data_IF_129751945841
#
_entry.id   IF_129751945841
#
_cell.length_a   1.000
_cell.length_b   1.000
_cell.length_c   1.000
_cell.angle_alpha   90.00
_cell.angle_beta   90.00
_cell.angle_gamma   90.00
#
_symmetry.space_group_name_H-M   'P 1'
#
loop_
_entity.id
_entity.type
_entity.pdbx_description
1 polymer ?
#
# COMPACT_ATOMS: atom_id res chain seq x y z
N UNK A 1 -17.69 37.92 -2.51
CA UNK A 1 -17.29 37.12 -1.26
C UNK A 1 -16.93 35.59 -1.96
N UNK A 2 -15.60 34.99 -1.90
CA UNK A 2 -15.45 34.10 -2.70
C UNK A 2 -15.08 32.93 -1.45
N UNK A 3 -15.75 32.31 -0.52
CA UNK A 3 -15.57 31.55 0.11
C UNK A 3 -14.70 30.15 0.09
N UNK A 4 -13.21 30.57 0.50
CA UNK A 4 -12.08 28.98 0.01
C UNK A 4 -12.81 27.95 0.67
N UNK A 5 -13.30 27.23 0.56
CA UNK A 5 -13.71 25.81 1.33
C UNK A 5 -12.29 25.55 1.29
N UNK A 6 -11.45 25.39 2.67
CA UNK A 6 -9.91 24.76 2.79
C UNK A 6 -10.37 23.19 3.32
N UNK A 7 -10.05 22.37 3.01
CA UNK A 7 -9.94 21.38 3.35
C UNK A 7 -8.92 21.22 5.11
N UNK A 8 -9.55 20.94 5.81
CA UNK A 8 -8.90 20.87 7.00
C UNK A 8 -8.22 19.73 7.09
N UNK A 9 -7.33 19.16 7.18
CA UNK A 9 -6.83 17.44 7.25
C UNK A 9 -6.12 18.03 8.50
N UNK A 10 -7.48 17.34 9.68
CA UNK A 10 -6.87 17.03 11.22
C UNK A 10 -6.27 15.07 10.97
N UNK A 11 -5.07 15.55 10.65
CA UNK A 11 -4.84 14.25 10.88
C UNK A 11 -4.38 13.71 12.38
N UNK A 12 -5.66 12.74 12.85
CA UNK A 12 -5.19 11.68 14.27
C UNK A 12 -3.86 11.76 14.44
N UNK A 13 -3.36 12.17 15.84
CA UNK A 13 -1.97 11.64 16.62
C UNK A 13 -1.60 10.35 15.83
N UNK A 14 -0.82 9.57 14.98
CA UNK A 14 -0.36 8.85 14.24
C UNK A 14 0.65 7.96 15.85
N UNK A 15 0.40 7.12 16.50
CA UNK A 15 1.21 6.69 17.73
C UNK A 15 1.79 6.10 16.89
N UNK A 16 2.35 5.66 15.84
CA UNK A 16 3.44 4.51 15.26
C UNK A 16 4.24 4.87 13.71
N UNK A 17 3.66 6.41 13.05
CA UNK A 17 4.13 6.68 11.75
C UNK A 17 5.03 7.40 11.67
N UNK A 18 6.61 6.68 11.11
CA UNK A 18 7.87 7.02 11.01
C UNK A 18 7.61 8.07 9.38
N UNK A 19 6.42 7.91 8.71
CA UNK A 19 6.73 7.92 7.11
C UNK A 19 5.44 8.33 6.97
N UNK A 20 4.88 9.21 6.60
CA UNK A 20 3.72 10.21 5.77
C UNK A 20 3.96 10.49 4.55
N UNK A 21 2.92 9.75 3.26
CA UNK A 21 2.88 10.21 1.89
C UNK A 21 1.55 10.28 1.78
N UNK A 22 1.03 11.36 1.26
CA UNK A 22 -0.08 11.87 0.80
C UNK A 22 -0.02 12.53 -0.46
N UNK A 23 1.17 12.58 -1.31
CA UNK A 23 1.77 12.88 -1.97
C UNK A 23 0.57 12.00 -3.65
N UNK A 24 0.63 12.91 -4.79
CA UNK A 24 0.17 12.49 -6.04
C UNK A 24 -1.72 12.10 -5.93
N UNK A 25 -1.90 13.21 -4.95
CA UNK A 25 -3.59 13.61 -4.58
C UNK A 25 -3.99 14.68 -5.06
N UNK A 26 -4.67 14.96 -6.04
CA UNK A 26 -5.74 16.21 -6.27
C UNK A 26 -5.91 17.22 -4.63
N UNK A 27 -5.62 16.91 -3.59
CA UNK A 27 -6.00 17.73 -2.70
C UNK A 27 -6.26 18.65 -2.79
N UNK A 28 -6.14 19.56 -3.18
CA UNK A 28 -6.62 20.86 -4.01
C UNK A 28 -6.88 21.89 -2.53
N UNK A 29 -5.62 21.91 -2.17
CA UNK A 29 -5.84 22.73 -0.52
C UNK A 29 -4.71 23.61 -0.10
N UNK A 30 -4.53 24.26 1.29
CA UNK A 30 -3.83 24.61 1.75
C UNK A 30 -3.27 23.71 2.69
N UNK A 31 -1.90 23.84 3.06
CA UNK A 31 -0.88 22.86 4.19
C UNK A 31 -1.87 23.71 5.84
N UNK A 32 -2.11 23.05 5.98
CA UNK A 32 -2.89 23.41 7.55
C UNK A 32 -2.08 23.43 8.44
N UNK A 33 -2.04 24.18 9.83
CA UNK A 33 -1.21 24.39 10.76
C UNK A 33 -0.78 23.43 11.68
N UNK A 34 -2.00 22.87 11.39
CA UNK A 34 -2.31 21.13 12.30
C UNK A 34 -1.47 19.96 12.05
N UNK A 35 -0.77 20.43 10.94
CA UNK A 35 0.64 19.46 10.26
C UNK A 35 1.47 19.55 11.52
N UNK A 36 1.79 20.29 12.36
CA UNK A 36 2.73 20.73 13.59
C UNK A 36 2.36 19.61 14.70
N UNK A 37 1.11 19.17 14.84
CA UNK A 37 0.38 18.13 15.82
C UNK A 37 1.44 16.37 15.41
N UNK A 38 1.52 16.24 14.16
CA UNK A 38 2.30 15.18 13.85
C UNK A 38 3.39 14.80 15.05
N UNK A 39 4.15 15.85 15.37
CA UNK A 39 5.49 15.86 16.49
C UNK A 39 5.96 15.07 16.50
N UNK A 40 7.37 14.54 17.54
CA UNK A 40 8.66 14.17 16.75
C UNK A 40 8.21 12.30 16.31
N UNK A 41 7.74 12.47 16.19
CA UNK A 41 6.88 10.61 15.36
C UNK A 41 7.59 10.80 14.02
N UNK A 42 7.05 11.60 12.94
CA UNK A 42 7.52 11.57 11.61
C UNK A 42 8.91 11.84 11.03
N UNK A 43 9.50 11.25 10.06
CA UNK A 43 10.75 11.32 10.08
C UNK A 43 10.98 11.49 8.05
N UNK A 44 9.99 11.01 8.09
CA UNK A 44 9.84 11.26 6.65
C UNK A 44 8.49 11.39 5.80
N UNK A 45 7.89 12.77 5.52
CA UNK A 45 6.82 13.54 4.90
C UNK A 45 7.27 13.65 3.54
N UNK A 46 6.02 13.11 2.61
CA UNK A 46 6.23 13.02 1.42
C UNK A 46 4.28 13.74 0.69
N UNK A 47 4.68 14.66 -0.06
CA UNK A 47 3.21 15.63 -0.40
C UNK A 47 3.46 16.18 -1.67
N UNK A 48 4.52 15.90 -2.15
CA UNK A 48 4.37 16.20 -3.74
C UNK A 48 3.18 15.66 -4.78
N UNK A 49 2.99 16.53 -5.75
CA UNK A 49 2.09 16.29 -6.74
C UNK A 49 0.86 16.49 -6.09
N UNK A 50 0.67 17.09 -5.41
CA UNK A 50 -0.75 17.31 -4.72
C UNK A 50 -1.68 18.65 -4.69
N UNK A 51 -1.37 19.38 -5.76
CA UNK A 51 -1.98 20.67 -6.00
C UNK A 51 -2.38 21.31 -4.42
N UNK A 52 -1.24 21.29 -3.62
CA UNK A 52 -1.78 22.39 -2.51
C UNK A 52 -1.19 23.65 -3.10
N UNK A 53 -2.02 25.01 -2.17
CA UNK A 53 -1.46 26.10 -2.54
C UNK A 53 -1.78 26.50 -1.14
N UNK A 54 -1.13 28.28 -1.58
CA UNK A 54 -1.08 29.09 -0.38
C UNK A 54 0.32 28.48 0.42
N UNK A 55 0.51 29.32 1.83
CA UNK A 55 1.65 29.04 2.41
C UNK A 55 2.32 28.06 3.06
N UNK A 56 4.17 27.51 3.23
CA UNK A 56 4.02 26.99 4.42
C UNK A 56 4.07 27.19 5.41
N UNK A 57 3.10 27.14 6.49
CA UNK A 57 2.35 27.23 7.84
C UNK A 57 3.87 27.43 8.89
N UNK A 58 4.50 28.86 9.05
CA UNK A 58 5.03 29.63 9.93
C UNK A 58 4.63 29.68 11.16
N UNK A 59 4.80 29.08 11.86
CA UNK A 59 4.50 28.65 13.26
C UNK A 59 5.10 30.54 14.11
N UNK A 60 3.81 31.33 14.50
CA UNK A 60 3.39 31.94 15.64
C UNK A 60 2.47 31.78 16.71
N UNK A 61 1.75 31.18 16.26
CA UNK A 61 0.56 30.45 17.24
C UNK A 61 0.75 29.00 17.17
N UNK A 62 0.12 28.44 18.05
CA UNK A 62 0.87 26.65 17.73
C UNK A 62 0.10 26.00 16.77
N UNK A 63 0.88 24.62 16.28
CA UNK A 63 0.90 23.76 15.54
C UNK A 63 1.76 24.46 14.01
N UNK A 64 2.57 24.33 13.61
CA UNK A 64 3.33 24.22 12.31
C UNK A 64 4.92 23.53 12.07
N UNK A 65 4.90 23.07 10.39
CA UNK A 65 6.01 22.67 10.20
C UNK A 65 7.31 22.66 10.81
N UNK A 66 7.35 23.49 11.69
CA UNK A 66 8.64 24.31 12.14
C UNK A 66 8.67 23.02 13.86
N UNK A 67 7.62 22.33 14.12
CA UNK A 67 7.74 21.61 15.40
C UNK A 67 8.28 20.16 15.14
N UNK A 68 8.26 19.78 13.89
CA UNK A 68 8.97 18.34 13.13
C UNK A 68 10.04 18.38 13.19
N UNK A 69 10.36 18.35 14.50
CA UNK A 69 11.94 18.10 15.22
C UNK A 69 12.65 16.73 14.38
N UNK A 70 12.17 15.62 14.52
CA UNK A 70 12.92 14.45 13.91
C UNK A 70 12.54 13.94 12.15
N UNK A 71 12.11 15.24 11.64
CA UNK A 71 12.28 15.04 9.74
C UNK A 71 13.66 14.87 9.29
N UNK A 72 13.76 14.01 8.80
CA UNK A 72 14.69 13.43 7.73
C UNK A 72 14.89 13.80 6.44
N UNK A 73 13.08 13.66 5.72
CA UNK A 73 12.88 14.13 4.70
C UNK A 73 11.41 15.06 4.64
N UNK A 74 11.71 16.08 3.86
CA UNK A 74 10.00 16.83 3.24
C UNK A 74 10.42 16.97 1.74
N UNK A 75 9.10 16.55 1.49
CA UNK A 75 9.07 16.22 -0.41
C UNK A 75 7.24 17.16 -0.11
N UNK A 76 7.93 18.81 -1.13
CA UNK A 76 6.47 18.98 -1.65
C UNK A 76 6.74 19.86 -2.75
N UNK A 77 7.55 18.59 -3.60
CA UNK A 77 7.71 19.17 -5.09
C UNK A 77 6.37 19.01 -5.85
N UNK A 78 6.33 19.83 -6.70
CA UNK A 78 5.29 20.07 -7.69
C UNK A 78 3.89 20.17 -7.20
N UNK A 79 3.89 21.62 -6.53
CA UNK A 79 2.64 21.94 -5.69
C UNK A 79 2.26 23.65 -6.25
N UNK A 80 1.55 24.02 -5.38
CA UNK A 80 1.39 25.74 -6.35
C UNK A 80 1.82 26.23 -4.81
N UNK A 81 3.05 26.24 -4.00
CA UNK A 81 2.92 26.94 -3.01
C UNK A 81 3.62 28.07 -3.68
N UNK A 82 3.49 29.25 -2.31
CA UNK A 82 3.40 30.58 -2.72
C UNK A 82 4.45 31.40 -1.65
N UNK A 83 4.99 32.54 -1.64
CA UNK A 83 5.67 33.50 -1.09
C UNK A 83 6.92 32.86 -0.46
N UNK A 84 6.86 32.39 0.64
CA UNK A 84 8.09 32.13 1.37
C UNK A 84 8.67 31.18 1.72
N UNK A 85 9.46 30.34 1.72
CA UNK A 85 9.94 29.28 2.32
C UNK A 85 10.22 29.83 4.15
N UNK A 86 9.88 28.69 5.21
CA UNK A 86 10.15 29.44 6.55
C UNK A 86 11.56 29.24 7.35
N UNK A 87 11.81 30.65 7.76
CA UNK A 87 13.11 30.41 8.14
C UNK A 87 13.63 29.12 9.09
N UNK A 88 12.15 28.90 9.88
CA UNK A 88 12.36 27.25 10.88
C UNK A 88 13.02 26.41 10.40
N UNK A 89 12.80 26.42 9.00
CA UNK A 89 13.38 24.53 8.16
C UNK A 89 14.13 24.59 8.15
N UNK A 90 15.29 25.65 8.25
CA UNK A 90 16.49 25.67 8.72
C UNK A 90 17.41 25.21 9.91
N UNK A 91 15.93 25.27 11.01
CA UNK A 91 16.60 25.22 11.94
C UNK A 91 16.76 23.44 12.36
N UNK A 92 15.89 22.86 11.50
CA UNK A 92 15.47 21.06 11.55
C UNK A 92 16.54 20.36 11.66
N UNK A 93 17.32 20.18 13.34
CA UNK A 93 18.74 19.51 12.77
C UNK A 93 18.98 18.08 12.32
N UNK A 94 17.55 17.33 12.02
CA UNK A 94 18.04 15.81 11.52
C UNK A 94 17.00 15.84 9.85
N UNK A 95 17.40 17.49 9.49
CA UNK A 95 16.85 17.31 8.25
C UNK A 95 18.07 17.22 7.08
N UNK A 96 17.67 16.08 6.54
CA UNK A 96 18.71 15.96 5.15
C UNK A 96 18.46 15.69 4.02
N UNK A 97 16.83 15.97 3.68
CA UNK A 97 16.47 15.93 2.34
C UNK A 97 15.12 17.26 2.18
N UNK A 98 15.37 17.78 1.35
CA UNK A 98 14.48 18.93 1.50
C UNK A 98 14.47 19.39 -0.77
N UNK A 99 13.48 18.81 -0.85
CA UNK A 99 12.44 19.03 -2.06
C UNK A 99 10.81 19.73 -1.92
N UNK A 100 11.53 21.14 -2.85
CA UNK A 100 10.48 22.45 -2.54
C UNK A 100 10.50 22.60 -4.28
N UNK A 101 10.98 21.84 -5.24
CA UNK A 101 10.85 21.68 -6.46
C UNK A 101 9.61 22.01 -7.59
N UNK A 102 9.62 23.00 -8.10
CA UNK A 102 8.42 22.94 -9.09
C UNK A 102 6.99 23.76 -8.16
N UNK A 103 7.35 24.92 -7.48
CA UNK A 103 6.15 25.73 -6.73
C UNK A 103 6.40 27.01 -7.36
N UNK A 104 5.57 27.83 -6.24
CA UNK A 104 5.78 29.25 -7.05
C UNK A 104 6.34 30.65 -5.99
N UNK A 105 7.22 29.64 -5.09
CA UNK A 105 8.03 30.46 -4.39
C UNK A 105 9.11 31.67 -4.76
N UNK A 106 8.39 33.16 -4.42
CA UNK A 106 9.00 34.13 -4.64
C UNK A 106 10.45 35.16 -3.96
N UNK A 107 10.00 34.81 -2.95
CA UNK A 107 11.28 35.17 -2.15
C UNK A 107 12.52 34.91 -1.80
N UNK A 108 13.45 35.60 -1.03
CA UNK A 108 14.89 34.63 -0.93
C UNK A 108 14.81 33.50 -0.16
N UNK A 109 15.57 32.90 -0.61
CA UNK A 109 16.12 31.57 0.43
C UNK A 109 16.83 32.08 1.99
N UNK A 110 16.09 31.77 3.37
CA UNK A 110 16.30 31.69 4.55
C UNK A 110 17.97 31.67 5.09
N UNK A 111 18.56 32.34 5.42
CA UNK A 111 20.20 32.41 5.69
C UNK A 111 20.15 31.09 6.70
N UNK A 112 19.35 30.41 7.48
CA UNK A 112 19.10 29.24 8.24
C UNK A 112 19.38 28.05 7.16
N UNK A 113 18.42 28.29 6.51
CA UNK A 113 19.00 26.63 5.55
C UNK A 113 20.71 27.15 4.70
N UNK A 114 20.58 27.81 4.70
CA UNK A 114 22.07 28.26 4.28
C UNK A 114 22.96 27.40 4.79
N UNK A 115 23.18 27.64 6.44
CA UNK A 115 24.21 26.87 7.12
C UNK A 115 23.35 25.70 8.02
N UNK A 116 22.49 24.85 7.37
CA UNK A 116 22.16 23.55 7.65
C UNK A 116 23.63 22.64 7.46
N UNK A 117 23.91 21.98 8.27
CA UNK A 117 25.50 21.28 8.70
C UNK A 117 25.21 19.69 7.84
N UNK A 118 23.88 19.04 7.97
CA UNK A 118 23.45 17.80 7.76
C UNK A 118 22.65 18.06 6.45
N UNK A 119 22.08 19.07 5.75
CA UNK A 119 21.35 18.83 4.56
C UNK A 119 22.74 18.65 3.22
N UNK A 120 21.37 16.90 3.48
CA UNK A 120 22.37 16.52 1.88
C UNK A 120 21.72 16.51 0.32
N UNK A 121 20.86 17.04 0.44
CA UNK A 121 19.80 17.23 -0.75
C UNK A 121 18.66 18.36 -0.58
N UNK A 122 18.87 19.75 -1.66
CA UNK A 122 18.10 20.44 -1.55
C UNK A 122 17.82 20.77 -3.27
N UNK A 123 16.63 20.54 -2.89
CA UNK A 123 16.03 20.73 -4.58
C UNK A 123 15.49 21.90 -4.19
N UNK A 124 15.26 23.14 -4.60
CA UNK A 124 14.12 24.53 -5.07
C UNK A 124 14.15 24.81 -6.46
N UNK A 125 14.61 24.04 -7.40
CA UNK A 125 14.65 24.12 -8.89
C UNK A 125 12.89 24.79 -9.33
N UNK A 126 12.94 25.63 -10.23
CA UNK A 126 11.43 25.56 -11.18
C UNK A 126 10.52 26.21 -10.39
N UNK A 127 11.02 27.74 -9.60
CA UNK A 127 10.75 28.32 -9.10
C UNK A 127 10.85 30.20 -8.90
N UNK A 128 10.38 31.12 -8.64
CA UNK A 128 10.59 32.18 -8.73
C UNK A 128 11.40 32.77 -7.98
N UNK A 129 12.22 31.91 -6.77
CA UNK A 129 13.06 32.72 -6.14
C UNK A 129 13.90 33.46 -6.30
N UNK A 130 14.73 35.10 -5.86
CA UNK A 130 15.31 35.69 -6.27
C UNK A 130 16.44 35.71 -4.85
N UNK A 131 17.74 36.47 -5.23
CA UNK A 131 18.44 37.25 -4.26
C UNK A 131 20.13 36.76 -5.24
N UNK A 132 20.48 36.87 -4.10
CA UNK A 132 21.83 36.71 -4.81
C UNK A 132 22.79 35.78 -3.74
N UNK A 133 23.42 34.72 -4.56
CA UNK A 133 23.78 33.28 -4.11
C UNK A 133 25.10 33.81 -3.72
N UNK A 134 25.75 34.02 -2.32
CA UNK A 134 27.07 34.39 -1.98
C UNK A 134 27.94 33.08 -2.17
N UNK A 135 29.45 33.30 -2.18
CA UNK A 135 30.21 32.40 -2.03
C UNK A 135 30.26 31.25 -0.75
N UNK A 136 30.21 31.86 0.32
CA UNK A 136 30.42 31.56 1.91
C UNK A 136 29.06 31.08 2.05
N UNK A 137 28.60 29.72 1.46
CA UNK A 137 27.56 29.12 1.88
C UNK A 137 27.76 28.21 3.01
N UNK A 138 27.11 27.72 3.97
CA UNK A 138 27.68 26.89 5.63
C UNK A 138 27.05 25.36 5.11
N UNK A 139 26.52 25.19 3.63
CA UNK A 139 25.94 24.06 3.44
C UNK A 139 27.19 22.56 3.18
N UNK A 140 28.11 22.33 4.61
CA UNK A 140 29.42 21.19 4.08
C UNK A 140 29.36 20.48 4.10
N UNK A 141 27.89 19.84 4.28
CA UNK A 141 27.59 18.04 3.72
C UNK A 141 26.63 17.73 2.28
N UNK A 142 26.79 19.42 2.03
CA UNK A 142 25.66 19.11 0.80
C UNK A 142 26.20 18.34 -0.58
N UNK A 143 25.25 16.99 -1.03
CA UNK A 143 25.77 16.22 -2.02
C UNK A 143 25.13 16.73 -3.67
N UNK A 144 23.73 16.90 -3.74
CA UNK A 144 23.38 17.28 -4.48
C UNK A 144 22.24 19.04 -4.04
N UNK A 145 22.22 19.94 -5.02
CA UNK A 145 22.08 21.39 -5.12
C UNK A 145 21.64 22.24 -6.14
N UNK A 146 19.80 21.72 -6.58
CA UNK A 146 19.59 22.11 -7.28
C UNK A 146 18.66 23.75 -7.28
N UNK A 147 19.11 24.40 -7.69
CA UNK A 147 18.78 25.94 -7.55
C UNK A 147 18.23 26.29 -9.19
N UNK A 148 18.11 25.48 -10.18
CA UNK A 148 17.51 25.65 -11.35
C UNK A 148 16.36 26.49 -11.75
N UNK A 149 16.18 27.04 -12.48
CA UNK A 149 14.97 28.09 -12.81
C UNK A 149 14.16 28.35 -12.26
N UNK A 150 15.40 29.70 -11.65
CA UNK A 150 14.54 30.80 -10.09
C UNK A 150 15.16 31.89 -11.08
N UNK A 151 15.26 32.87 -10.36
CA UNK A 151 15.46 33.99 -10.29
C UNK A 151 16.97 34.56 -9.54
N UNK A 152 17.46 33.52 -9.54
CA UNK A 152 19.02 33.84 -9.11
C UNK A 152 19.89 34.61 -9.80
N UNK A 153 20.81 35.14 -8.38
CA UNK A 153 22.41 35.72 -9.33
C UNK A 153 23.17 35.47 -8.42
N UNK A 154 24.47 35.80 -9.06
CA UNK A 154 25.74 35.69 -8.47
C UNK A 154 26.66 34.49 -8.60
N UNK A 155 27.62 34.15 -7.90
CA UNK A 155 28.64 33.09 -8.10
C UNK A 155 27.96 31.97 -7.13
N UNK A 156 27.32 30.17 -7.87
CA UNK A 156 27.24 29.62 -7.18
C UNK A 156 28.53 28.73 -6.26
N UNK A 157 28.63 28.39 -5.33
CA UNK A 157 29.41 28.35 -4.45
C UNK A 157 30.30 26.85 -5.60
N UNK A 158 31.83 27.40 -4.80
CA UNK A 158 32.45 25.82 -5.60
C UNK A 158 32.30 24.95 -4.57
N UNK A 159 31.43 23.77 -4.76
CA UNK A 159 31.50 22.95 -4.08
C UNK A 159 32.76 22.37 -3.29
N UNK A 160 33.03 21.97 -1.57
CA UNK A 160 34.01 21.73 -1.43
C UNK A 160 35.14 20.98 -2.58
N UNK A 161 36.23 21.08 -3.15
CA UNK A 161 36.47 19.77 -4.35
C UNK A 161 37.31 19.43 -2.80
N UNK A 162 37.06 18.19 -2.45
CA UNK A 162 37.91 17.44 -1.76
C UNK A 162 39.51 17.13 -2.75
N UNK A 163 40.37 18.47 -3.15
CA UNK A 163 41.43 18.17 -3.94
C UNK A 163 41.95 16.71 -3.89
N UNK A 164 41.58 16.14 -4.79
CA UNK A 164 41.94 15.09 -5.66
C UNK A 164 43.56 15.95 -6.59
N UNK A 165 44.32 16.78 -6.21
CA UNK A 165 45.46 17.48 -6.38
C UNK A 165 46.73 16.95 -5.70
N UNK A 166 46.40 16.27 -4.31
CA UNK A 166 47.22 15.47 -3.75
C UNK A 166 47.30 14.15 -4.20
N UNK A 167 48.30 13.87 -4.67
CA UNK A 167 48.40 12.48 -5.29
C UNK A 167 48.55 12.04 -3.58
N UNK A 168 47.41 11.09 -3.13
CA UNK A 168 47.66 10.51 -2.07
C UNK A 168 48.03 9.15 -2.37
N UNK A 169 48.59 8.59 -1.94
CA UNK A 169 49.52 7.19 -2.32
C UNK A 169 48.05 6.05 -1.82
N UNK A 170 46.95 6.46 -1.01
CA UNK A 170 46.11 5.80 -0.90
C UNK A 170 45.24 5.59 -2.29
N UNK A 171 44.64 6.31 -3.52
CA UNK A 171 43.95 6.05 -4.54
C UNK A 171 45.18 5.79 -5.83
N UNK A 172 46.01 5.96 -5.47
CA UNK A 172 46.68 4.51 -6.44
C UNK A 172 46.89 3.64 -5.94
N UNK A 173 46.87 2.97 -4.45
CA UNK A 173 46.48 1.47 -4.09
C UNK A 173 45.21 1.26 -4.25
N UNK A 174 44.42 2.16 -4.41
CA UNK A 174 42.72 1.45 -4.44
C UNK A 174 42.63 1.36 -6.11
N UNK A 175 43.21 2.01 -6.69
CA UNK A 175 43.15 1.96 -8.33
C UNK A 175 43.68 0.56 -8.30
N UNK A 176 45.18 0.29 -7.91
CA UNK A 176 45.93 -0.92 -7.76
C UNK A 176 45.43 -2.25 -7.38
N UNK A 177 44.33 -1.79 -5.94
CA UNK A 177 43.54 -3.22 -5.33
C UNK A 177 42.30 -3.37 -6.01
N UNK A 178 41.62 -2.34 -5.97
CA UNK A 178 39.92 -2.36 -6.14
C UNK A 178 39.82 -3.18 -7.19
N UNK A 179 40.45 -2.15 -8.41
CA UNK A 179 39.90 -2.68 -9.96
C UNK A 179 40.16 -3.97 -9.99
N UNK A 180 41.37 -4.52 -9.93
CA UNK A 180 41.77 -6.16 -9.51
C UNK A 180 41.00 -7.07 -8.88
N UNK A 181 40.35 -6.72 -7.58
CA UNK A 181 39.77 -7.13 -6.67
C UNK A 181 38.16 -7.45 -7.28
N UNK A 182 37.57 -5.96 -7.73
CA UNK A 182 36.18 -5.99 -8.11
C UNK A 182 36.72 -6.69 -9.90
N UNK A 183 37.24 -6.54 -10.69
CA UNK A 183 37.24 -7.76 -11.91
C UNK A 183 37.80 -8.93 -11.52
N UNK A 184 38.27 -9.25 -10.38
CA UNK A 184 38.51 -10.81 -9.79
C UNK A 184 37.05 -11.08 -9.26
N UNK A 185 36.56 -10.48 -8.41
CA UNK A 185 35.32 -10.65 -7.72
C UNK A 185 34.43 -10.57 -8.77
N UNK A 186 34.18 -10.48 -9.95
CA UNK A 186 33.26 -10.09 -11.46
C UNK A 186 33.33 -11.49 -11.93
N UNK A 187 34.63 -11.71 -12.07
CA UNK A 187 34.98 -12.93 -12.94
C UNK A 187 34.64 -13.86 -11.76
N UNK A 188 34.93 -14.21 -10.54
CA UNK A 188 34.59 -15.57 -9.82
C UNK A 188 33.18 -15.24 -9.61
N UNK A 189 32.39 -14.28 -10.27
CA UNK A 189 30.52 -14.00 -9.87
C UNK A 189 30.50 -14.80 -11.37
N UNK A 190 31.16 -14.72 -12.31
CA UNK A 190 30.74 -15.28 -14.03
C UNK A 190 30.74 -16.27 -13.93
N UNK A 191 32.06 -16.79 -12.92
CA UNK A 191 32.39 -18.50 -13.22
C UNK A 191 31.71 -19.03 -12.25
N UNK A 192 31.43 -18.63 -11.29
CA UNK A 192 30.46 -19.01 -10.11
C UNK A 192 28.83 -18.73 -10.39
N UNK A 193 28.34 -18.12 -11.42
CA UNK A 193 26.71 -18.30 -11.97
C UNK A 193 26.98 -18.96 -13.35
N UNK A 194 28.21 -18.96 -13.84
CA UNK A 194 28.39 -20.45 -14.99
C UNK A 194 28.62 -21.35 -14.18
N UNK A 195 28.87 -22.15 -13.01
CA UNK A 195 29.31 -23.08 -11.92
C UNK A 195 27.62 -23.74 -11.56
N UNK A 196 27.19 -22.17 -11.06
CA UNK A 196 25.92 -22.73 -10.58
C UNK A 196 24.74 -22.94 -11.99
N UNK A 197 24.85 -22.27 -13.00
CA UNK A 197 23.66 -22.93 -14.21
C UNK A 197 24.13 -23.76 -14.74
N UNK A 198 26.13 -24.02 -14.82
CA UNK A 198 25.87 -25.83 -15.02
C UNK A 198 25.71 -26.83 -13.56
N UNK A 199 25.26 -26.51 -12.39
CA UNK A 199 25.37 -27.19 -11.35
C UNK A 199 23.75 -27.30 -11.48
N UNK A 200 22.97 -25.95 -11.41
CA UNK A 200 21.64 -26.10 -11.57
C UNK A 200 21.18 -26.89 -12.87
N UNK A 201 21.67 -27.32 -13.96
CA UNK A 201 21.32 -27.80 -14.93
C UNK A 201 21.80 -29.62 -14.46
N UNK A 202 22.88 -30.11 -14.05
CA UNK A 202 22.90 -31.28 -12.85
C UNK A 202 22.53 -31.57 -12.37
N UNK A 203 21.86 -30.63 -11.69
CA UNK A 203 20.65 -30.55 -10.21
C UNK A 203 19.50 -30.59 -11.13
N UNK A 204 18.85 -30.00 -12.40
CA UNK A 204 17.74 -30.13 -13.56
C UNK A 204 18.10 -31.27 -13.86
N UNK A 205 19.20 -32.15 -14.31
CA UNK A 205 19.22 -33.79 -14.80
C UNK A 205 18.84 -34.52 -13.75
N UNK A 206 19.37 -34.22 -12.31
CA UNK A 206 19.10 -35.28 -11.17
C UNK A 206 17.57 -34.93 -10.65
N UNK A 207 17.16 -34.08 -10.79
CA UNK A 207 15.90 -33.92 -10.25
C UNK A 207 14.58 -34.21 -11.50
N UNK A 208 15.24 -34.43 -12.81
CA UNK A 208 14.18 -34.90 -13.57
C UNK A 208 14.03 -36.41 -13.48
N UNK A 209 15.15 -36.95 -12.37
CA UNK A 209 15.06 -38.24 -12.42
C UNK A 209 14.62 -38.66 -10.69
N UNK A 210 13.96 -37.53 -10.14
CA UNK A 210 13.23 -37.57 -8.44
C UNK A 210 12.78 -36.98 -8.34
N UNK A 211 11.92 -36.18 -8.78
CA UNK A 211 10.46 -35.27 -8.86
C UNK A 211 9.17 -35.89 -9.33
N UNK A 212 9.27 -37.41 -9.40
CA UNK A 212 8.21 -38.11 -9.62
C UNK A 212 7.36 -38.35 -8.37
N UNK A 213 6.22 -38.02 -8.51
CA UNK A 213 5.28 -37.84 -7.56
C UNK A 213 4.94 -36.65 -6.28
N UNK A 214 4.68 -35.82 -6.75
CA UNK A 214 3.32 -34.40 -6.20
C UNK A 214 2.00 -34.66 -7.19
N UNK A 215 0.86 -34.72 -7.54
CA UNK A 215 0.07 -34.98 -8.67
C UNK A 215 0.07 -33.78 -9.07
N UNK A 216 1.02 -33.08 -10.63
CA UNK A 216 0.27 -32.10 -11.23
C UNK A 216 -1.52 -31.77 -11.28
N UNK A 217 -1.60 -31.55 -10.87
CA UNK A 217 -3.54 -30.58 -11.16
C UNK A 217 -3.33 -30.22 -12.17
N UNK A 218 -4.26 -30.91 -13.22
CA UNK A 218 -4.36 -31.03 -14.98
C UNK A 218 -5.47 -29.96 -15.35
N UNK A 219 -5.13 -28.71 -15.75
CA UNK A 219 -5.99 -27.78 -15.90
C UNK A 219 -7.10 -28.68 -17.12
N UNK A 220 -8.40 -28.60 -16.67
CA UNK A 220 -9.22 -28.93 -17.74
C UNK A 220 -9.64 -28.20 -18.27
N UNK A 221 -10.10 -27.61 -19.27
CA UNK A 221 -10.93 -26.62 -19.63
C UNK A 221 -12.36 -27.38 -19.77
N UNK A 222 -13.70 -26.34 -19.57
CA UNK A 222 -15.42 -26.35 -19.14
C UNK A 222 -15.70 -26.94 -20.73
N UNK A 223 -14.82 -26.50 -21.24
CA UNK A 223 -15.29 -27.04 -23.09
C UNK A 223 -15.02 -28.84 -22.94
N UNK A 224 -13.83 -28.94 -22.45
CA UNK A 224 -13.92 -30.48 -22.33
C UNK A 224 -14.17 -31.16 -20.77
N UNK A 225 -14.66 -31.10 -20.32
CA UNK A 225 -15.33 -31.13 -19.14
C UNK A 225 -17.15 -31.73 -19.53
N UNK A 226 -17.88 -30.66 -20.83
CA UNK A 226 -18.98 -30.66 -21.32
C UNK A 226 -18.79 -31.78 -22.51
N UNK A 227 -17.66 -32.06 -23.00
CA UNK A 227 -17.33 -32.94 -24.47
C UNK A 227 -17.41 -34.55 -23.20
N UNK A 228 -16.36 -34.50 -21.81
CA UNK A 228 -16.42 -35.65 -21.27
C UNK A 228 -17.77 -36.08 -20.71
N UNK A 229 -18.54 -35.61 -20.42
CA UNK A 229 -19.90 -35.45 -19.80
C UNK A 229 -21.24 -35.93 -20.67
N UNK A 230 -20.56 -35.79 -21.97
CA UNK A 230 -21.82 -35.42 -23.15
C UNK A 230 -23.23 -34.55 -22.80
N UNK A 231 -22.52 -33.47 -22.83
CA UNK A 231 -23.27 -32.23 -22.38
C UNK A 231 -24.53 -32.31 -21.00
N UNK A 232 -23.57 -32.82 -20.23
CA UNK A 232 -24.46 -33.17 -18.94
C UNK A 232 -25.44 -34.50 -18.62
N UNK A 233 -25.22 -34.95 -20.01
CA UNK A 233 -26.63 -36.10 -20.12
C UNK A 233 -26.89 -36.59 -18.90
N UNK A 234 -28.45 -36.83 -18.38
CA UNK A 234 -29.04 -37.43 -17.38
C UNK A 234 -28.56 -38.93 -17.13
N UNK A 235 -27.95 -39.53 -18.49
CA UNK A 235 -27.48 -40.65 -18.30
C UNK A 235 -25.92 -41.19 -17.58
N UNK A 236 -25.52 -40.11 -17.69
CA UNK A 236 -24.25 -40.14 -16.51
C UNK A 236 -24.67 -39.07 -15.42
N UNK A 237 -25.52 -38.82 -14.89
CA UNK A 237 -25.75 -38.58 -13.46
C UNK A 237 -25.51 -40.00 -12.90
N UNK A 238 -24.55 -39.44 -11.95
CA UNK A 238 -23.71 -40.64 -10.52
C UNK A 238 -25.27 -40.33 -9.34
N UNK A 239 -25.60 -39.19 -8.66
CA UNK A 239 -26.21 -38.92 -8.03
C UNK A 239 -26.39 -37.29 -7.92
N UNK A 240 -27.42 -36.96 -7.32
CA UNK A 240 -28.34 -35.39 -7.23
C UNK A 240 -28.18 -35.73 -5.78
N UNK A 241 -27.16 -34.37 -5.08
CA UNK A 241 -28.19 -33.63 -3.75
C UNK A 241 -27.99 -32.32 -3.36
N UNK A 242 -27.76 -32.19 -2.15
CA UNK A 242 -28.21 -30.49 -1.65
C UNK A 242 -26.88 -29.50 -1.90
N UNK A 243 -25.81 -30.51 -2.38
CA UNK A 243 -24.40 -29.33 -3.07
C UNK A 243 -24.19 -29.41 -4.40
N UNK A 244 -25.21 -30.32 -4.54
CA UNK A 244 -25.75 -29.80 -6.17
C UNK A 244 -25.19 -31.66 -7.29
N UNK A 245 -25.05 -32.13 -8.55
CA UNK A 245 -25.14 -32.91 -9.42
C UNK A 245 -23.83 -33.22 -9.68
N UNK A 246 -23.63 -34.82 -8.95
CA UNK A 246 -22.61 -35.26 -9.28
C UNK A 246 -22.65 -36.19 -11.14
N UNK A 247 -21.57 -36.10 -12.00
CA UNK A 247 -21.48 -36.60 -13.05
C UNK A 247 -20.62 -37.42 -13.74
N UNK A 248 -20.61 -38.53 -14.17
CA UNK A 248 -19.30 -39.58 -14.79
C UNK A 248 -19.18 -38.74 -16.01
N UNK A 249 -17.60 -38.70 -16.30
CA UNK A 249 -17.53 -38.42 -17.66
C UNK A 249 -16.07 -38.87 -17.76
N UNK A 250 -15.53 -38.69 -18.80
CA UNK A 250 -14.41 -39.17 -19.44
C UNK A 250 -13.83 -38.64 -20.46
N UNK A 251 -12.52 -37.90 -19.77
CA UNK A 251 -11.66 -36.84 -20.47
C UNK A 251 -11.29 -37.36 -21.74
N UNK A 252 -10.38 -36.49 -22.17
CA UNK A 252 -10.07 -36.45 -23.38
C UNK A 252 -8.69 -37.68 -23.28
N UNK A 253 -8.38 -37.59 -22.52
CA UNK A 253 -7.10 -38.59 -21.74
C UNK A 253 -7.67 -40.24 -21.72
N UNK A 254 -8.91 -40.55 -21.78
CA UNK A 254 -9.73 -41.99 -22.00
C UNK A 254 -9.87 -41.74 -20.11
N UNK A 255 -8.79 -40.97 -19.12
CA UNK A 255 -9.66 -41.16 -17.52
C UNK A 255 -11.13 -40.92 -17.08
N UNK A 256 -11.72 -41.50 -16.66
CA UNK A 256 -13.10 -41.49 -16.25
C UNK A 256 -13.05 -40.96 -14.96
N UNK A 257 -13.78 -39.81 -14.91
CA UNK A 257 -14.05 -39.07 -13.93
C UNK A 257 -15.22 -38.88 -13.11
N UNK A 258 -15.72 -38.36 -11.76
CA UNK A 258 -16.53 -37.84 -11.30
C UNK A 258 -16.39 -36.37 -11.39
N UNK A 259 -17.63 -35.58 -11.77
CA UNK A 259 -17.47 -34.33 -11.98
C UNK A 259 -18.91 -33.89 -11.27
N UNK A 260 -18.77 -33.09 -10.20
CA UNK A 260 -19.60 -32.53 -9.30
C UNK A 260 -19.48 -30.97 -9.34
N UNK A 261 -20.78 -31.07 -10.32
CA UNK A 261 -21.36 -29.45 -10.53
C UNK A 261 -22.17 -29.05 -9.39
N UNK A 262 -21.81 -28.50 -8.99
CA UNK A 262 -22.75 -27.17 -7.93
C UNK A 262 -23.80 -26.47 -8.39
N UNK A 263 -24.65 -26.92 -7.21
CA UNK A 263 -26.26 -26.77 -7.28
C UNK A 263 -25.90 -25.32 -6.78
N UNK A 264 -25.39 -23.97 -7.15
CA UNK A 264 -25.38 -22.71 -6.71
C UNK A 264 -26.85 -21.78 -6.56
N UNK A 265 -28.00 -22.67 -6.78
CA UNK A 265 -29.58 -22.50 -7.03
C UNK A 265 -30.08 -22.39 -5.19
N UNK A 266 -29.55 -23.72 -4.75
CA UNK A 266 -30.25 -24.62 -3.43
C UNK A 266 -29.65 -23.54 -1.97
N UNK A 267 -28.65 -22.10 -2.16
CA UNK A 267 -28.60 -21.12 -1.22
C UNK A 267 -28.94 -20.10 -1.75
N UNK A 268 -30.78 -19.89 -1.54
CA UNK A 268 -30.89 -18.29 -2.28
C UNK A 268 -30.49 -16.87 -1.56
N UNK A 269 -29.27 -16.75 -2.55
CA UNK A 269 -28.60 -15.78 -2.03
C UNK A 269 -29.33 -14.63 -2.81
N UNK A 270 -30.66 -14.78 -2.51
CA UNK A 270 -32.15 -13.47 -2.86
C UNK A 270 -31.28 -11.91 -2.95
N UNK A 271 -30.97 -11.45 -2.27
CA UNK A 271 -30.00 -10.44 -1.96
C UNK A 271 -28.89 -10.09 -3.11
N UNK A 272 -28.41 -11.01 -3.51
CA UNK A 272 -27.13 -10.83 -4.39
C UNK A 272 -25.56 -10.12 -3.81
N UNK A 273 -25.02 -10.00 -4.45
CA UNK A 273 -23.78 -9.71 -4.13
C UNK A 273 -23.70 -8.59 -3.58
N UNK A 274 -23.17 -8.19 -2.30
CA UNK A 274 -22.46 -6.98 -1.39
C UNK A 274 -22.16 -5.60 -1.99
N UNK A 275 -21.72 -6.13 -3.39
CA UNK A 275 -21.18 -4.95 -4.60
C UNK A 275 -22.11 -3.62 -5.05
N UNK A 276 -23.33 -4.99 -5.02
CA UNK A 276 -24.68 -4.43 -5.66
C UNK A 276 -25.42 -3.25 -4.63
N UNK A 277 -25.35 -3.74 -3.46
CA UNK A 277 -25.78 -2.84 -2.26
C UNK A 277 -25.07 -1.32 -2.23
N UNK A 278 -23.75 -1.68 -2.46
CA UNK A 278 -23.03 -0.87 -1.97
C UNK A 278 -22.63 0.41 -3.00
N UNK A 279 -22.74 -0.04 -4.49
CA UNK A 279 -22.34 0.85 -5.83
C UNK A 279 -23.61 0.89 -6.38
N UNK A 280 -25.10 -0.38 -6.25
CA UNK A 280 -26.52 0.17 -6.82
C UNK A 280 -26.59 1.43 -6.44
N UNK A 281 -27.58 2.01 -7.01
CA UNK A 281 -28.50 2.93 -7.34
C UNK A 281 -29.97 2.96 -5.66
N UNK A 282 -30.79 1.79 -6.10
CA UNK A 282 -31.42 1.83 -5.30
C UNK A 282 -31.59 1.00 -4.29
N UNK A 283 -29.71 0.62 -3.39
CA UNK A 283 -29.89 -0.07 -2.54
C UNK A 283 -28.80 0.37 -1.87
N UNK A 284 -30.00 0.44 -0.19
CA UNK A 284 -29.34 0.84 0.80
C UNK A 284 -28.82 0.29 2.27
N UNK A 285 -27.62 0.41 2.35
CA UNK A 285 -27.39 -0.71 3.63
C UNK A 285 -27.45 0.14 4.95
N UNK A 286 -28.23 0.04 6.19
CA UNK A 286 -27.71 0.65 7.42
C UNK A 286 -26.50 0.51 8.24
N UNK A 287 -26.02 1.27 9.19
CA UNK A 287 -24.87 1.21 9.74
C UNK A 287 -25.18 -0.33 10.50
N UNK A 288 -26.11 -0.47 11.00
CA UNK A 288 -25.98 -1.99 11.74
C UNK A 288 -25.74 -3.14 10.51
N UNK A 289 -26.72 -3.32 9.47
CA UNK A 289 -26.50 -3.83 8.53
C UNK A 289 -25.10 -4.10 8.25
N UNK A 290 -24.77 -3.00 7.89
CA UNK A 290 -23.21 -2.87 7.62
C UNK A 290 -22.03 -3.68 8.02
N UNK A 291 -22.14 -3.23 10.09
CA UNK A 291 -20.82 -3.53 11.02
C UNK A 291 -21.70 -5.52 11.04
N UNK A 292 -22.90 -6.11 10.72
CA UNK A 292 -23.40 -7.28 11.07
C UNK A 292 -22.60 -7.83 9.41
N UNK A 293 -22.56 -7.57 8.21
CA UNK A 293 -22.14 -7.38 7.08
C UNK A 293 -20.26 -7.78 7.33
N UNK A 294 -19.92 -7.13 7.67
CA UNK A 294 -18.25 -7.02 7.85
C UNK A 294 -18.27 -8.56 8.69
N UNK A 295 -19.12 -8.73 10.11
CA UNK A 295 -18.81 -9.39 11.00
C UNK A 295 -18.49 -11.14 10.63
N UNK A 296 -19.73 -11.01 9.98
CA UNK A 296 -20.23 -12.38 9.31
C UNK A 296 -19.09 -13.00 8.18
N UNK A 297 -18.72 -11.81 7.55
CA UNK A 297 -17.42 -12.23 6.57
C UNK A 297 -16.05 -12.17 7.16
N UNK A 298 -15.86 -11.11 8.04
CA UNK A 298 -14.61 -11.94 9.18
C UNK A 298 -14.84 -13.34 10.26
N UNK A 299 -15.94 -13.20 10.42
CA UNK A 299 -15.92 -14.79 11.30
C UNK A 299 -15.94 -15.81 9.84
N UNK A 300 -15.69 -16.34 8.82
CA UNK A 300 -15.89 -17.13 7.68
C UNK A 300 -14.28 -17.00 7.54
N UNK A 301 -13.54 -15.63 7.43
CA UNK A 301 -12.36 -15.58 7.41
C UNK A 301 -11.62 -16.00 8.56
N UNK A 302 -12.10 -15.79 9.94
CA UNK A 302 -11.20 -16.79 10.90
C UNK A 302 -11.02 -18.13 11.52
N UNK A 303 -12.55 -18.45 10.55
CA UNK A 303 -12.49 -19.85 10.67
C UNK A 303 -11.78 -20.50 9.72
N UNK A 304 -11.52 -20.06 8.17
CA UNK A 304 -10.88 -20.59 7.41
C UNK A 304 -9.43 -20.29 7.76
N UNK A 305 -8.69 -19.41 8.71
CA UNK A 305 -7.43 -19.29 8.94
C UNK A 305 -6.99 -20.73 9.98
N UNK A 306 -8.11 -20.41 11.45
CA UNK A 306 -7.94 -21.19 12.19
C UNK A 306 -9.20 -22.27 12.80
N UNK A 307 -9.69 -22.58 12.00
CA UNK A 307 -10.95 -23.68 12.10
C UNK A 307 -10.59 -24.78 11.69
N UNK A 308 -9.00 -25.01 11.14
CA UNK A 308 -8.98 -26.19 10.49
C UNK A 308 -7.28 -26.19 10.79
N UNK A 309 -6.74 -27.44 11.02
CA UNK A 309 -5.44 -28.16 11.09
C UNK A 309 -4.50 -27.35 10.20
N UNK A 310 -5.15 -27.07 9.37
CA UNK A 310 -4.30 -26.43 8.02
C UNK A 310 -5.18 -25.43 7.67
N UNK A 311 -4.62 -24.24 7.90
CA UNK A 311 -5.29 -23.09 6.96
C UNK A 311 -5.29 -22.70 5.39
N UNK A 312 -6.87 -22.10 5.57
CA UNK A 312 -7.22 -21.60 4.13
C UNK A 312 -6.91 -20.38 4.30
N UNK A 313 -6.57 -19.82 2.89
CA UNK A 313 -6.29 -18.54 2.14
C UNK A 313 -7.20 -18.36 1.10
N UNK A 314 -8.33 -17.33 1.31
CA UNK A 314 -9.51 -17.39 0.55
C UNK A 314 -8.55 -16.76 -0.72
N UNK A 315 -7.60 -15.82 -0.89
CA UNK A 315 -7.16 -15.42 -2.17
C UNK A 315 -8.07 -14.13 -2.60
N UNK A 316 -9.72 -14.07 -3.02
CA UNK A 316 -9.77 -13.31 -3.59
C UNK A 316 -11.25 -12.59 -2.46
N UNK A 317 -10.96 -11.97 -1.64
CA UNK A 317 -12.30 -11.43 -1.03
C UNK A 317 -12.09 -9.92 -1.03
N UNK A 318 -13.59 -9.74 -1.22
CA UNK A 318 -14.17 -8.24 -2.08
C UNK A 318 -15.61 -8.33 -2.45
N UNK A 319 -16.32 -7.34 -2.42
CA UNK A 319 -17.81 -7.33 -2.02
C UNK A 319 -18.25 -8.20 -3.40
N UNK A 320 -17.73 -8.13 -4.66
CA UNK A 320 -18.45 -8.94 -5.27
C UNK A 320 -18.73 -10.73 -4.83
N UNK A 321 -17.62 -11.11 -4.10
CA UNK A 321 -17.55 -12.57 -3.63
C UNK A 321 -18.37 -12.78 -1.83
N UNK A 322 -18.92 -11.46 -1.61
CA UNK A 322 -19.82 -11.41 -0.36
C UNK A 322 -21.62 -11.59 -1.03
N UNK A 323 -22.36 -12.61 -1.10
CA UNK A 323 -23.56 -12.95 -0.82
C UNK A 323 -24.12 -13.22 0.10
N UNK A 324 -25.34 -12.16 -0.42
CA UNK A 324 -26.37 -11.64 1.16
C UNK A 324 -27.62 -12.90 0.81
N UNK A 325 -28.02 -13.50 1.82
CA UNK A 325 -29.30 -14.56 1.78
C UNK A 325 -30.50 -13.35 1.82
N UNK A 326 -31.94 -14.26 2.40
CA UNK A 326 -33.41 -13.29 2.46
C UNK A 326 -32.72 -12.73 3.69
N UNK A 327 -32.24 -13.33 4.94
CA UNK A 327 -32.15 -12.87 6.39
C UNK A 327 -30.97 -11.41 6.27
N UNK A 328 -30.37 -11.29 4.78
CA UNK A 328 -29.13 -10.03 5.42
C UNK A 328 -27.73 -10.65 6.20
N UNK A 329 -27.66 -12.06 6.02
CA UNK A 329 -26.55 -12.80 6.74
C UNK A 329 -25.41 -13.06 5.46
N UNK A 330 -24.31 -12.02 5.76
CA UNK A 330 -23.22 -12.53 3.97
C UNK A 330 -22.63 -13.74 4.34
N UNK A 331 -22.29 -14.59 3.23
CA UNK A 331 -21.57 -15.41 3.05
C UNK A 331 -20.90 -15.42 2.17
N UNK A 332 -19.35 -15.62 2.48
CA UNK A 332 -18.04 -15.64 1.57
C UNK A 332 -17.96 -16.16 0.63
N UNK A 333 -18.01 -16.35 -0.80
CA UNK A 333 -18.07 -17.00 -2.32
C UNK A 333 -16.71 -16.70 -2.46
N UNK A 334 -16.92 -17.59 -4.02
CA UNK A 334 -15.51 -17.90 -4.74
C UNK A 334 -14.70 -18.31 -4.20
N UNK A 335 -14.06 -19.40 -3.94
CA UNK A 335 -12.85 -19.69 -3.63
C UNK A 335 -12.10 -20.78 -4.80
N UNK A 336 -12.12 -19.94 -6.37
CA UNK A 336 -11.79 -20.49 -7.50
C UNK A 336 -10.00 -20.37 -7.41
N UNK A 337 -9.94 -19.34 -6.56
CA UNK A 337 -7.95 -19.11 -6.26
C UNK A 337 -7.50 -19.28 -4.85
N UNK A 338 -8.11 -19.90 -4.20
CA UNK A 338 -7.89 -20.45 -2.83
C UNK A 338 -6.76 -21.09 -2.71
N UNK A 339 -6.19 -21.14 -1.21
CA UNK A 339 -4.91 -21.85 -1.39
C UNK A 339 -4.80 -22.38 0.29
N UNK A 340 -4.56 -23.72 -0.17
CA UNK A 340 -4.29 -24.55 1.47
C UNK A 340 -2.94 -24.33 1.94
N UNK A 341 -2.80 -24.16 2.69
CA UNK A 341 -1.39 -24.01 3.40
C UNK A 341 -1.00 -25.11 4.44
N UNK A 342 -0.40 -26.07 3.34
CA UNK A 342 -0.11 -27.42 4.06
C UNK A 342 1.43 -27.19 5.18
N UNK A 343 1.38 -28.01 5.75
CA UNK A 343 2.67 -27.15 7.21
C UNK A 343 3.37 -27.91 6.80
N UNK A 344 4.63 -27.26 5.76
CA UNK A 344 6.27 -27.28 5.80
C UNK A 344 6.55 -26.08 5.96
N UNK A 345 7.38 -25.97 6.90
CA UNK A 345 7.68 -24.67 6.95
C UNK A 345 8.86 -24.25 5.70
N UNK A 346 8.19 -23.32 5.60
CA UNK A 346 9.19 -21.79 4.53
C UNK A 346 7.55 -21.39 3.50
N UNK A 347 7.48 -19.72 3.32
CA UNK A 347 7.02 -18.84 3.02
C UNK A 347 6.60 -19.50 1.84
N UNK A 348 5.60 -20.04 1.27
CA UNK A 348 4.64 -20.72 -0.04
C UNK A 348 5.25 -19.49 -1.03
N UNK A 349 6.25 -18.88 -1.95
CA UNK A 349 6.18 -18.43 -2.80
C UNK A 349 5.53 -19.00 -3.84
N UNK A 350 4.27 -18.06 -4.18
CA UNK A 350 3.50 -18.23 -4.91
C UNK A 350 3.21 -17.31 -6.22
N UNK A 351 3.08 -17.38 -7.22
CA UNK A 351 2.51 -16.41 -8.41
C UNK A 351 1.55 -15.52 -7.85
N UNK A 352 1.23 -14.33 -8.33
CA UNK A 352 0.25 -13.15 -7.83
C UNK A 352 -1.07 -13.30 -8.92
N UNK A 353 -2.02 -14.17 -7.78
CA UNK A 353 -3.41 -14.47 -8.37
C UNK A 353 -4.05 -13.90 -7.42
N UNK A 354 -4.91 -12.80 -7.84
CA UNK A 354 -5.86 -11.86 -6.94
C UNK A 354 -5.77 -10.92 -8.28
N UNK A 355 -7.46 -10.51 -7.93
CA UNK A 355 -8.08 -9.55 -8.96
C UNK A 355 -7.22 -8.07 -8.26
N UNK A 356 -6.80 -7.26 -9.25
CA UNK A 356 -6.14 -5.75 -9.17
C UNK A 356 -7.23 -5.06 -8.62
N UNK A 357 -6.31 -4.67 -6.99
CA UNK A 357 -6.98 -3.53 -6.38
C UNK A 357 -7.49 -3.92 -5.20
N UNK A 358 -7.29 -5.87 -4.90
CA UNK A 358 -7.65 -6.13 -3.72
C UNK A 358 -6.18 -7.84 -3.35
N UNK A 359 -5.71 -7.61 -3.94
CA UNK A 359 -4.07 -8.37 -3.91
C UNK A 359 -3.05 -7.12 -2.94
N UNK A 360 -2.55 -7.79 -2.83
CA UNK A 360 -1.48 -6.58 -1.45
C UNK A 360 -0.94 -5.15 -2.29
N UNK A 361 -1.45 -4.13 -1.91
CA UNK A 361 -1.42 -2.82 -3.10
C UNK A 361 -0.17 -2.33 -3.25
N UNK A 362 0.55 -2.33 -4.17
CA UNK A 362 1.75 -1.75 -4.44
C UNK A 362 1.44 -0.17 -4.90
N UNK A 363 -0.24 0.19 -4.76
CA UNK A 363 -0.37 1.42 -4.87
C UNK A 363 -1.34 1.43 -3.73
N UNK A 364 -1.54 2.58 -2.48
CA UNK A 364 -2.85 2.87 -2.24
C UNK A 364 -3.79 3.60 -2.25
N UNK A 365 -4.64 3.86 -3.28
CA UNK A 365 -6.02 5.32 -3.46
C UNK A 365 -6.90 4.26 -3.95
N UNK A 366 -8.03 4.87 -2.97
CA UNK A 366 -9.34 4.42 -2.97
C UNK A 366 -10.09 3.28 -1.63
N UNK A 367 -9.84 3.57 -0.51
CA UNK A 367 -10.29 2.68 0.38
C UNK A 367 -11.13 4.04 1.61
N UNK A 368 -11.95 4.93 0.72
CA UNK A 368 -12.91 5.72 1.38
C UNK A 368 -13.78 5.25 0.90
N UNK A 369 -15.40 4.88 0.82
CA UNK A 369 -16.53 5.06 -0.06
C UNK A 369 -17.21 6.03 0.71
N UNK A 370 -17.49 6.77 -0.67
CA UNK A 370 -18.28 7.95 -0.48
C UNK A 370 -19.46 7.48 0.14
N UNK A 371 -19.65 6.22 -0.20
CA UNK A 371 -21.08 5.98 0.39
C UNK A 371 -21.40 5.54 1.79
N UNK A 372 -20.09 5.43 2.47
CA UNK A 372 -20.05 5.73 4.13
C UNK A 372 -21.20 6.13 4.89
N UNK A 373 -21.65 7.60 4.38
CA UNK A 373 -22.86 8.09 4.77
C UNK A 373 -24.06 8.57 3.91
N UNK A 374 -25.04 7.61 4.34
CA UNK A 374 -26.43 8.13 3.59
C UNK A 374 -26.48 9.49 3.83
N UNK A 375 -27.12 9.92 3.17
CA UNK A 375 -27.70 11.13 3.00
C UNK A 375 -29.00 11.84 4.01
N UNK A 376 -29.69 10.69 4.31
CA UNK A 376 -30.87 10.30 4.60
C UNK A 376 -30.70 9.49 6.35
N UNK A 377 -29.81 9.84 6.84
CA UNK A 377 -29.48 9.12 8.88
C UNK A 377 -28.99 9.95 9.39
N UNK A 378 -30.09 10.37 10.46
CA UNK A 378 -29.86 11.54 11.32
C UNK A 378 -28.49 10.53 12.25
N UNK A 379 -27.31 11.43 11.97
CA UNK A 379 -26.07 11.02 12.57
C UNK A 379 -26.11 11.12 13.87
N UNK A 380 -26.22 10.57 14.84
CA UNK A 380 -25.69 10.58 15.81
C UNK A 380 -24.56 10.27 16.64
N UNK A 381 -24.22 10.66 17.84
CA UNK A 381 -23.05 10.19 18.37
C UNK A 381 -22.34 8.87 18.19
N UNK A 382 -23.61 7.80 18.37
CA UNK A 382 -22.79 6.53 18.77
C UNK A 382 -22.63 6.09 16.81
N UNK A 383 -22.75 6.67 15.99
CA UNK A 383 -22.97 6.37 14.68
C UNK A 383 -21.30 6.88 14.20
N UNK A 384 -21.03 8.23 14.73
CA UNK A 384 -19.58 8.49 14.30
C UNK A 384 -18.57 7.61 15.41
N UNK A 385 -18.90 7.19 16.68
CA UNK A 385 -18.05 6.43 16.78
C UNK A 385 -17.79 5.07 16.62
N UNK A 386 -19.35 4.37 15.66
CA UNK A 386 -18.98 3.04 14.65
C UNK A 386 -17.87 3.30 13.59
N UNK A 387 -18.21 4.36 13.28
CA UNK A 387 -17.66 4.47 11.85
C UNK A 387 -16.24 4.85 12.24
N UNK A 388 -15.97 5.67 12.76
CA UNK A 388 -14.47 6.13 13.62
C UNK A 388 -13.89 4.47 13.99
N UNK A 389 -14.80 3.61 14.57
CA UNK A 389 -13.99 2.76 15.28
C UNK A 389 -14.45 1.49 13.64
N UNK A 390 -14.98 1.86 12.87
CA UNK A 390 -14.68 0.78 11.42
C UNK A 390 -13.21 1.24 10.75
N UNK A 391 -13.27 2.12 10.54
CA UNK A 391 -12.28 2.99 9.80
C UNK A 391 -10.99 2.66 10.61
N UNK A 392 -10.80 2.74 11.55
CA UNK A 392 -10.21 2.66 12.27
C UNK A 392 -9.59 1.35 12.63
N UNK A 393 -10.27 0.13 12.42
CA UNK A 393 -10.06 -0.95 11.94
C UNK A 393 -10.04 -2.24 10.75
N UNK A 394 -10.22 -1.07 10.01
CA UNK A 394 -9.60 -1.16 8.27
C UNK A 394 -8.60 -0.63 8.43
N UNK A 395 -8.10 0.66 8.80
CA UNK A 395 -6.75 0.64 8.71
C UNK A 395 -5.64 -0.19 9.44
N UNK A 396 -6.15 -1.04 10.27
CA UNK A 396 -5.31 -2.01 11.19
C UNK A 396 -5.21 -3.33 10.28
N UNK A 397 -6.13 -3.59 9.96
CA UNK A 397 -6.42 -4.51 8.68
C UNK A 397 -5.40 -4.61 7.00
N UNK A 398 -5.12 -3.47 6.73
CA UNK A 398 -4.70 -2.94 5.88
C UNK A 398 -3.05 -2.42 5.64
N UNK A 399 -2.85 -2.28 7.36
CA UNK A 399 -0.89 -2.35 7.46
C UNK A 399 -0.17 -2.80 6.09
N UNK A 400 1.21 -2.03 5.71
CA UNK A 400 2.02 -2.53 4.59
C UNK A 400 2.65 -3.65 5.59
N UNK A 401 2.86 -3.59 6.34
CA UNK A 401 3.93 -4.65 6.56
C UNK A 401 2.77 -6.01 7.09
N UNK A 402 3.21 -7.25 6.94
CA UNK A 402 2.25 -8.29 7.28
C UNK A 402 2.43 -9.11 8.57
N UNK A 403 3.90 -8.63 9.30
CA UNK A 403 3.71 -8.72 10.77
C UNK A 403 2.78 -7.16 11.52
N UNK A 404 2.56 -6.47 11.08
CA UNK A 404 2.11 -5.42 11.52
C UNK A 404 0.34 -5.09 11.35
N UNK A 405 -0.25 -6.18 10.43
CA UNK A 405 -1.48 -6.52 10.59
C UNK A 405 -2.22 -7.07 11.52
N UNK A 406 -3.07 -6.98 11.94
CA UNK A 406 -4.16 -7.26 12.48
C UNK A 406 -4.70 -8.78 12.26
N UNK A 407 -4.70 -9.66 13.20
CA UNK A 407 -5.22 -11.41 13.04
C UNK A 407 -6.83 -11.22 12.66
N UNK A 408 -7.25 -11.83 11.68
CA UNK A 408 -8.79 -11.99 11.52
C UNK A 408 -9.48 -12.62 13.17
N UNK A 409 -8.63 -13.14 13.83
CA UNK A 409 -9.43 -13.60 15.54
C UNK A 409 -9.70 -12.03 15.98
N UNK A 410 -8.75 -11.11 16.12
CA UNK A 410 -8.93 -10.25 16.77
C UNK A 410 -9.56 -8.70 16.24
N UNK A 411 -10.06 -9.03 14.51
CA UNK A 411 -10.74 -8.39 14.03
C UNK A 411 -12.20 -8.67 14.72
N UNK A 412 -12.71 -9.99 14.36
CA UNK A 412 -13.90 -10.47 14.71
C UNK A 412 -14.14 -9.81 16.18
N UNK A 413 -13.13 -10.06 17.60
CA UNK A 413 -12.77 -9.28 18.53
C UNK A 413 -13.64 -7.76 18.45
N UNK A 414 -12.68 -7.02 17.30
CA UNK A 414 -13.60 -5.49 17.70
C UNK A 414 -14.98 -5.37 16.80
N UNK A 415 -14.92 -6.12 15.96
CA UNK A 415 -16.09 -6.07 15.28
C UNK A 415 -17.33 -6.09 16.01
N UNK A 416 -17.45 -7.31 16.95
CA UNK A 416 -18.34 -7.69 18.18
C UNK A 416 -17.94 -6.58 19.12
N UNK A 417 -17.30 -5.64 19.14
CA UNK A 417 -17.38 -4.83 20.31
C UNK A 417 -17.73 -3.43 19.58
N UNK A 418 -17.82 -3.63 18.65
CA UNK A 418 -18.60 -2.00 17.54
C UNK A 418 -20.31 -2.41 17.90
N UNK A 419 -20.35 -3.44 17.21
CA UNK A 419 -21.40 -3.79 17.07
C UNK A 419 -22.76 -4.22 18.17
N UNK A 420 -21.58 -4.29 19.34
CA UNK A 420 -22.16 -4.18 20.90
C UNK A 420 -22.14 -2.61 21.88
N UNK A 421 -21.57 -1.73 21.09
CA UNK A 421 -21.47 -0.55 21.41
C UNK A 421 -22.81 0.47 21.03
N UNK A 422 -22.63 0.08 19.32
CA UNK A 422 -24.45 0.33 18.63
C UNK A 422 -25.36 -0.32 19.43
N UNK A 423 -25.45 -1.58 19.68
CA UNK A 423 -26.89 -1.89 20.35
C UNK A 423 -27.45 -1.86 21.75
N UNK A 424 -26.09 -1.34 22.70
CA UNK A 424 -26.23 -0.87 23.80
C UNK A 424 -27.30 0.66 24.37
N UNK A 425 -28.66 0.50 24.60
CA UNK A 425 -29.65 1.70 24.89
C UNK A 425 -29.42 1.99 25.97
#
# INVERSE_FOLDING_TARGET
MTTTRGISISLPQLPCGRYLQVGSNPLNGVLPNSIGNLSSTIEDFYIGDAHLNGLIPQGHIEEAVCHLSNLVKLDLDRNDLTEVIPECLGNLSMLQHLYLGSNKFSSKLPLSLWKMKGLLFLNVSRNSIEGEITPNIGLEAIADLDLSGNQLSGKVPACPVNNTGQQSKSMELVLKIVIPVVTSSFLIFLLASDWIMKWKKKQKLKDVEKVLEIGTYQLISYHEIQRATNNFDGSNLIGEGSSGSVYQGTLSSGNVVAIKVLDLENEQMSNGSLENWLYGEDFHLNLLQRVTIMLDAAMTIEYLHHGNDTPIVHCDLRPANVLLDEDMVAHVGDFGISKILAVSKSMAHTETLGTLGYTVPGTMMDVIDDNLFPEEEQITSKSEICIASMVELALDCTMEMPESRITMKDVVKRLNKIKNVFLET
#
